data_IF_032556134142
#
_entry.id   IF_032556134142
#
_cell.length_a   1.000
_cell.length_b   1.000
_cell.length_c   1.000
_cell.angle_alpha   90.00
_cell.angle_beta   90.00
_cell.angle_gamma   90.00
#
_symmetry.space_group_name_H-M   'P 1'
#
loop_
_entity.id
_entity.type
_entity.pdbx_description
1 polymer ?
#
# COMPACT_ATOMS: atom_id res chain seq x y z
N UNK A 1 -33.25 -5.73 3.81
CA UNK A 1 -32.03 -4.70 3.08
C UNK A 1 -31.17 -4.50 4.04
N UNK A 2 -31.28 -4.92 5.05
CA UNK A 2 -29.47 -4.58 6.08
C UNK A 2 -28.52 -4.82 5.68
N UNK A 3 -28.11 -6.54 5.06
CA UNK A 3 -27.01 -7.11 4.59
C UNK A 3 -26.05 -6.49 2.96
N UNK A 4 -26.97 -5.77 2.45
CA UNK A 4 -26.50 -4.85 1.29
C UNK A 4 -26.19 -3.66 1.44
N UNK A 5 -26.75 -3.00 2.62
CA UNK A 5 -26.28 -1.77 3.19
C UNK A 5 -24.76 -1.95 4.10
N UNK A 6 -25.09 -2.99 4.82
CA UNK A 6 -23.53 -3.55 5.03
C UNK A 6 -22.23 -3.82 4.66
N UNK A 7 -22.68 -4.68 3.81
CA UNK A 7 -22.16 -4.90 2.36
C UNK A 7 -21.60 -3.71 1.53
N UNK A 8 -21.93 -2.54 1.54
CA UNK A 8 -21.77 -1.72 0.85
C UNK A 8 -20.61 -0.81 1.50
N UNK A 9 -21.34 -0.64 3.19
CA UNK A 9 -20.71 -0.21 3.72
C UNK A 9 -18.89 -0.47 4.65
N UNK A 10 -18.86 -1.74 4.16
CA UNK A 10 -17.23 -2.23 4.14
C UNK A 10 -16.77 -2.56 2.68
N UNK A 11 -17.10 -2.68 1.66
CA UNK A 11 -16.74 -1.98 0.31
C UNK A 11 -16.09 -0.85 0.52
N UNK A 12 -16.62 0.42 1.15
CA UNK A 12 -16.38 1.39 1.84
C UNK A 12 -15.04 1.60 2.38
N UNK A 13 -15.19 0.70 3.60
CA UNK A 13 -14.52 0.98 4.65
C UNK A 13 -13.14 -0.32 3.68
N UNK A 14 -13.32 -0.79 3.07
CA UNK A 14 -11.98 -1.58 2.27
C UNK A 14 -11.40 -0.65 1.23
N UNK A 15 -12.31 0.15 0.91
CA UNK A 15 -11.50 1.12 -0.33
C UNK A 15 -10.75 2.41 0.42
N UNK A 16 -11.24 2.67 1.29
CA UNK A 16 -10.72 3.83 2.20
C UNK A 16 -9.19 3.00 3.08
N UNK A 17 -9.50 2.30 3.33
CA UNK A 17 -7.91 1.56 3.84
C UNK A 17 -6.87 1.44 2.63
N UNK A 18 -7.60 0.86 1.54
CA UNK A 18 -6.61 0.41 0.63
C UNK A 18 -6.12 2.17 0.08
N UNK A 19 -6.52 2.89 -0.58
CA UNK A 19 -6.08 4.38 -0.80
C UNK A 19 -5.51 4.78 0.38
N UNK A 20 -5.85 4.72 1.36
CA UNK A 20 -4.69 5.54 2.39
C UNK A 20 -3.44 4.69 2.77
N UNK A 21 -3.50 2.96 2.50
CA UNK A 21 -2.01 2.35 2.30
C UNK A 21 -1.27 2.55 1.09
N UNK A 22 -1.93 3.33 -0.01
CA UNK A 22 -1.32 3.54 -1.56
C UNK A 22 -0.69 4.50 -1.04
N UNK A 23 -1.27 5.03 -0.67
CA UNK A 23 -0.94 6.78 -0.18
C UNK A 23 0.45 6.63 0.59
N UNK A 24 0.43 5.98 1.91
CA UNK A 24 1.73 5.79 2.57
C UNK A 24 2.39 4.74 2.18
N UNK A 25 2.21 4.17 1.03
CA UNK A 25 3.76 3.36 0.72
C UNK A 25 4.47 4.32 -0.69
N UNK A 26 3.62 5.28 -0.91
CA UNK A 26 4.38 6.36 -1.95
C UNK A 26 4.80 7.30 -0.79
N UNK A 27 4.28 8.25 0.03
CA UNK A 27 4.91 8.84 1.20
C UNK A 27 5.71 8.37 1.73
N UNK A 28 6.14 7.40 2.39
CA UNK A 28 6.86 6.68 2.81
C UNK A 28 8.75 6.38 2.08
N UNK A 29 8.66 5.76 0.94
CA UNK A 29 10.32 6.38 -0.06
C UNK A 29 10.27 8.21 -0.16
N UNK A 30 9.10 8.66 -0.60
CA UNK A 30 9.06 10.11 -1.03
C UNK A 30 10.24 10.59 0.16
N UNK A 31 10.01 10.64 1.74
CA UNK A 31 9.67 11.45 3.03
C UNK A 31 11.55 10.73 2.53
N UNK A 32 11.77 9.68 2.93
CA UNK A 32 13.03 8.97 3.22
C UNK A 32 13.99 8.89 2.18
N UNK A 33 13.83 8.85 1.08
CA UNK A 33 14.79 10.12 -0.52
C UNK A 33 14.75 11.65 -0.03
N UNK A 34 14.06 12.25 0.51
CA UNK A 34 13.98 13.75 0.52
C UNK A 34 14.61 14.29 1.73
N UNK A 35 14.72 13.46 3.19
CA UNK A 35 15.33 13.30 4.18
C UNK A 35 16.92 12.69 3.96
N UNK A 36 17.42 11.81 3.09
CA UNK A 36 18.57 11.71 2.99
C UNK A 36 19.31 12.09 1.89
N UNK A 37 18.56 12.88 0.95
CA UNK A 37 19.15 14.07 0.03
C UNK A 37 18.84 15.50 0.50
N UNK A 38 18.46 15.55 1.42
CA UNK A 38 18.34 16.70 2.23
C UNK A 38 19.78 16.67 3.13
N UNK A 39 20.02 15.78 4.08
CA UNK A 39 20.57 15.70 4.85
C UNK A 39 22.34 15.37 4.16
N UNK A 40 22.23 14.63 3.33
CA UNK A 40 23.61 14.08 2.70
C UNK A 40 24.09 15.36 1.34
N UNK A 41 23.07 16.38 0.66
CA UNK A 41 23.70 16.77 -0.55
C UNK A 41 23.16 18.27 0.10
N UNK A 42 22.51 18.48 0.53
CA UNK A 42 22.15 20.06 1.03
C UNK A 42 20.73 19.98 0.10
N UNK A 43 20.47 19.40 -0.57
CA UNK A 43 19.66 19.49 -2.37
C UNK A 43 18.24 19.37 -1.83
N UNK A 44 17.83 20.68 -0.95
CA UNK A 44 16.26 20.25 -1.38
C UNK A 44 15.41 20.36 -2.31
N UNK A 45 16.17 20.72 -3.32
CA UNK A 45 15.86 21.11 -5.04
C UNK A 45 14.47 19.98 -5.76
N UNK A 46 14.67 18.80 -5.59
CA UNK A 46 14.08 17.77 -5.64
C UNK A 46 12.61 17.47 -5.93
N UNK A 47 12.45 18.49 -4.91
CA UNK A 47 10.74 18.55 -4.72
C UNK A 47 10.42 19.32 -5.60
N UNK A 48 10.71 20.27 -5.85
CA UNK A 48 10.29 21.62 -6.91
C UNK A 48 10.35 20.74 -8.22
N UNK A 49 11.29 19.92 -8.82
CA UNK A 49 11.74 19.87 -10.19
C UNK A 49 10.62 18.96 -10.59
N UNK A 50 9.93 18.27 -9.73
CA UNK A 50 8.89 16.76 -9.65
C UNK A 50 7.54 17.60 -10.88
N UNK A 51 6.90 17.05 -11.70
CA UNK A 51 5.10 17.16 -12.15
C UNK A 51 4.78 16.77 -11.06
N UNK A 52 4.26 17.66 -10.46
CA UNK A 52 2.82 16.89 -9.07
C UNK A 52 1.28 17.07 -10.04
N UNK A 53 1.47 17.59 -10.94
CA UNK A 53 0.14 18.37 -11.52
C UNK A 53 -0.33 17.00 -12.18
N UNK A 54 0.44 16.54 -13.39
CA UNK A 54 -0.10 15.78 -14.36
C UNK A 54 0.80 14.14 -14.15
N UNK A 55 1.87 13.96 -14.50
CA UNK A 55 2.98 13.21 -13.84
C UNK A 55 2.59 12.17 -12.44
N UNK A 56 2.70 13.07 -11.45
CA UNK A 56 2.52 12.45 -10.30
C UNK A 56 1.18 11.29 -9.98
N UNK A 57 -0.37 11.92 -9.99
CA UNK A 57 -1.50 11.82 -10.08
C UNK A 57 -1.44 10.32 -10.88
N UNK A 58 -1.25 9.93 -12.19
CA UNK A 58 -1.19 9.39 -12.96
C UNK A 58 -0.05 8.09 -12.96
N UNK A 59 0.99 8.85 -12.02
CA UNK A 59 2.37 7.52 -11.28
C UNK A 59 1.21 6.63 -10.46
N UNK A 60 0.88 7.49 -9.05
CA UNK A 60 0.09 6.91 -8.63
C UNK A 60 -1.43 5.69 -9.00
N UNK A 61 -1.78 6.58 -9.48
CA UNK A 61 -3.11 5.53 -10.42
C UNK A 61 -2.48 4.36 -10.74
N UNK A 62 -1.34 4.36 -11.37
CA UNK A 62 -0.86 3.11 -12.38
C UNK A 62 -0.17 2.13 -10.87
N UNK A 63 0.53 2.90 -9.94
CA UNK A 63 0.80 1.44 -8.88
C UNK A 63 -0.54 1.66 -7.82
N UNK A 64 -1.55 2.06 -8.23
CA UNK A 64 -2.49 1.85 -7.55
C UNK A 64 -3.45 0.10 -7.88
N UNK A 65 -3.36 0.55 -9.49
CA UNK A 65 -3.58 -0.51 -10.05
C UNK A 65 -3.00 -1.50 -9.84
N UNK A 66 -1.93 -2.13 -10.43
CA UNK A 66 -0.79 -2.60 -9.99
C UNK A 66 -0.75 -3.39 -9.03
N UNK A 67 -0.67 -2.84 -7.56
CA UNK A 67 -1.24 -3.07 -6.75
C UNK A 67 -2.24 -3.84 -6.34
N UNK A 68 -3.22 -2.97 -6.47
CA UNK A 68 -4.76 -4.11 -6.29
C UNK A 68 -4.84 -5.30 -6.88
N UNK A 69 -3.89 -5.89 -8.20
CA UNK A 69 -3.57 -7.16 -8.76
C UNK A 69 -3.34 -8.10 -7.97
N UNK A 70 -1.76 -7.63 -6.98
CA UNK A 70 -1.14 -8.41 -6.24
C UNK A 70 -1.85 -8.42 -4.97
N UNK A 71 -2.26 -7.53 -4.46
CA UNK A 71 -2.50 -7.43 -2.97
C UNK A 71 -4.32 -7.95 -2.87
N UNK A 72 -5.43 -7.04 -4.16
CA UNK A 72 -6.64 -7.68 -4.09
C UNK A 72 -7.25 -9.28 -4.04
N UNK A 73 -6.10 -10.36 -4.37
CA UNK A 73 -6.43 -11.43 -3.40
C UNK A 73 -5.77 -12.07 -2.33
N UNK A 74 -5.15 -11.00 -1.44
CA UNK A 74 -4.88 -11.27 -0.88
C UNK A 74 -5.47 -10.32 0.55
N UNK A 75 -6.75 -9.63 -0.13
CA UNK A 75 -7.71 -8.97 0.57
C UNK A 75 -8.72 -9.85 0.74
N UNK A 76 -8.48 -10.55 -0.20
CA UNK A 76 -10.16 -11.34 -0.51
C UNK A 76 -10.40 -12.73 0.21
N UNK A 77 -8.22 -13.38 0.33
CA UNK A 77 -8.49 -14.40 1.34
C UNK A 77 -8.64 -14.00 2.92
N UNK A 78 -7.99 -12.97 3.46
CA UNK A 78 -8.50 -12.04 4.54
C UNK A 78 -9.43 -12.38 4.85
N UNK A 79 -10.36 -11.90 3.91
CA UNK A 79 -11.95 -11.66 3.94
C UNK A 79 -12.63 -12.92 4.44
N UNK A 80 -12.20 -13.77 3.25
CA UNK A 80 -12.90 -15.14 3.72
C UNK A 80 -12.30 -16.14 4.88
N UNK A 81 -11.25 -16.09 5.18
CA UNK A 81 -10.32 -16.84 6.07
C UNK A 81 -10.97 -15.84 7.72
N UNK A 82 -11.81 -14.77 7.48
CA UNK A 82 -11.31 -13.68 9.11
C UNK A 82 -9.89 -13.44 9.30
N UNK A 83 -8.22 -13.20 8.72
CA UNK A 83 -7.50 -13.19 8.73
C UNK A 83 -7.72 -11.53 9.71
N UNK A 84 -7.57 -11.00 10.85
CA UNK A 84 -7.06 -10.12 11.48
C UNK A 84 -5.53 -9.83 12.08
N UNK A 85 -4.74 -10.32 11.60
CA UNK A 85 -3.72 -10.81 12.09
C UNK A 85 -2.88 -8.96 11.65
N UNK A 86 -2.35 -8.21 12.30
CA UNK A 86 -1.68 -7.61 11.72
C UNK A 86 -0.25 -7.86 10.72
N UNK A 87 0.34 -8.74 10.90
CA UNK A 87 1.24 -9.65 10.91
C UNK A 87 1.02 -9.93 8.91
N UNK A 88 -0.16 -10.29 9.20
CA UNK A 88 -0.71 -10.63 7.55
C UNK A 88 -0.40 -9.81 6.80
N UNK A 89 -1.23 -8.75 6.81
CA UNK A 89 -1.08 -7.41 6.20
C UNK A 89 0.05 -6.84 5.75
N UNK A 90 1.14 -6.22 7.02
CA UNK A 90 2.29 -6.57 6.91
C UNK A 90 3.20 -7.20 6.13
N UNK A 91 3.41 -8.55 6.05
CA UNK A 91 3.65 -9.39 5.24
C UNK A 91 2.92 -9.28 3.58
N UNK A 92 1.83 -9.20 3.83
CA UNK A 92 1.05 -9.02 1.76
C UNK A 92 1.95 -7.47 1.52
N UNK A 93 1.52 -6.83 2.96
CA UNK A 93 2.22 -4.79 2.03
C UNK A 93 3.82 -4.95 1.59
N UNK A 94 4.67 -6.04 2.25
CA UNK A 94 5.85 -5.94 1.77
C UNK A 94 6.08 -7.04 0.41
N UNK A 95 5.72 -7.77 0.53
CA UNK A 95 5.57 -8.63 -0.75
C UNK A 95 4.86 -7.95 -2.26
N UNK A 96 3.78 -7.06 -2.00
CA UNK A 96 3.01 -6.03 -3.09
C UNK A 96 4.39 -5.60 -3.28
N UNK A 97 4.71 -4.24 -2.25
CA UNK A 97 6.08 -3.01 -2.58
C UNK A 97 6.94 -3.86 -3.52
N UNK A 98 8.10 -4.95 -2.76
CA UNK A 98 9.49 -5.57 -3.90
C UNK A 98 8.15 -5.87 -4.95
N UNK A 99 7.25 -7.16 -5.44
CA UNK A 99 7.05 -7.48 -6.31
C UNK A 99 7.00 -6.12 -7.18
N UNK A 100 6.27 -5.14 -6.85
CA UNK A 100 6.09 -3.91 -7.72
C UNK A 100 7.38 -3.04 -8.10
N UNK A 101 8.25 -3.22 -7.25
CA UNK A 101 9.43 -2.95 -7.56
C UNK A 101 10.83 -3.44 -8.14
N UNK A 102 10.39 -4.76 -8.85
CA UNK A 102 10.76 -5.69 -9.16
C UNK A 102 10.30 -5.96 -10.86
N UNK A 103 8.86 -5.09 -11.31
CA UNK A 103 8.17 -4.74 -12.37
C UNK A 103 8.58 -3.45 -12.95
N UNK A 104 9.53 -2.45 -12.23
CA UNK A 104 9.50 -1.12 -13.08
C UNK A 104 10.67 -1.70 -13.51
N UNK A 105 10.42 -1.10 -15.49
CA UNK A 105 11.34 -1.43 -16.42
C UNK A 105 12.74 -0.79 -16.42
N UNK A 106 14.20 -1.51 -15.88
CA UNK A 106 14.93 -1.80 -16.67
C UNK A 106 15.46 -0.47 -17.56
N UNK A 107 15.79 0.30 -17.10
CA UNK A 107 16.98 1.20 -16.98
C UNK A 107 18.19 1.54 -15.71
N UNK A 108 17.63 0.21 -14.80
CA UNK A 108 18.53 0.29 -13.73
C UNK A 108 19.16 -1.23 -12.95
N UNK A 109 19.43 -2.01 -14.25
CA UNK A 109 19.33 -3.43 -14.35
C UNK A 109 20.53 -4.04 -12.79
N UNK A 110 21.25 -3.37 -12.19
CA UNK A 110 21.55 -4.05 -10.92
C UNK A 110 21.05 -2.97 -9.76
N UNK A 111 20.59 -2.22 -9.84
CA UNK A 111 19.71 -1.24 -8.97
C UNK A 111 18.36 -2.04 -8.10
N UNK A 112 17.85 -2.58 -8.90
CA UNK A 112 16.59 -3.34 -8.49
C UNK A 112 16.43 -4.43 -7.87
N UNK A 113 18.02 -4.90 -7.43
CA UNK A 113 18.44 -6.35 -6.67
C UNK A 113 19.28 -5.55 -5.68
N UNK A 114 19.55 -4.61 -5.25
CA UNK A 114 19.96 -4.10 -4.26
C UNK A 114 19.26 -4.37 -3.05
N UNK A 115 19.90 -5.08 -2.09
CA UNK A 115 19.18 -5.48 -0.61
C UNK A 115 18.94 -4.18 -0.04
N UNK A 116 19.85 -3.10 -0.06
CA UNK A 116 18.91 -1.99 0.35
C UNK A 116 17.77 -1.25 -0.17
N UNK A 117 17.80 -1.37 -1.72
CA UNK A 117 16.49 -0.58 -1.86
C UNK A 117 15.45 -2.12 -1.76
N UNK A 118 15.80 -3.16 -2.05
CA UNK A 118 14.66 -4.48 -1.41
C UNK A 118 14.14 -3.86 -0.02
N UNK A 119 15.33 -3.95 1.21
CA UNK A 119 14.99 -3.53 2.56
C UNK A 119 13.90 -2.18 2.28
N UNK A 120 14.53 -1.17 1.81
CA UNK A 120 13.40 0.07 1.92
C UNK A 120 11.89 -0.38 0.88
N UNK A 121 11.94 -0.82 -0.03
CA UNK A 121 10.53 -1.24 -0.48
C UNK A 121 9.86 -2.23 0.06
N UNK A 122 10.28 -2.93 1.60
CA UNK A 122 9.94 -3.90 2.18
C UNK A 122 9.37 -2.96 3.20
N UNK A 123 10.68 -2.07 3.97
CA UNK A 123 9.43 -1.32 4.44
C UNK A 123 8.82 -0.31 4.56
N UNK A 124 8.38 0.10 3.18
CA UNK A 124 7.58 0.65 2.79
C UNK A 124 6.27 -0.24 2.52
N UNK A 125 6.45 -1.11 1.90
CA UNK A 125 5.36 -2.14 1.98
C UNK A 125 4.89 -2.49 3.22
N UNK A 126 5.44 -2.77 4.06
CA UNK A 126 5.08 -2.99 5.81
C UNK A 126 4.12 -2.11 6.72
N UNK A 127 5.09 -0.50 6.02
CA UNK A 127 3.80 0.55 6.55
C UNK A 127 2.52 0.57 6.44
N UNK A 128 2.19 0.64 4.86
CA UNK A 128 1.04 0.20 3.97
C UNK A 128 0.29 -0.52 4.63
N UNK A 129 0.86 -1.89 4.55
CA UNK A 129 0.24 -3.23 5.32
C UNK A 129 -0.57 -2.65 6.57
N UNK A 130 0.36 -1.94 7.64
CA UNK A 130 0.43 -1.35 8.98
C UNK A 130 -1.10 -0.46 8.91
N UNK A 131 -0.91 0.48 8.16
CA UNK A 131 -2.32 1.43 7.61
C UNK A 131 -3.24 1.34 7.48
N UNK A 132 -3.31 0.26 6.07
CA UNK A 132 -4.40 -0.68 5.77
C UNK A 132 -4.85 -1.78 6.88
N UNK A 133 -4.23 -2.39 7.83
CA UNK A 133 -4.67 -2.90 8.97
C UNK A 133 -5.88 -2.25 10.09
N UNK A 134 -4.97 -1.12 10.16
CA UNK A 134 -5.94 -0.40 11.42
C UNK A 134 -7.09 0.40 11.13
N UNK A 135 -6.95 0.74 9.54
CA UNK A 135 -8.15 1.45 9.13
C UNK A 135 -9.13 0.27 8.52
N UNK A 136 -8.47 -0.76 7.66
CA UNK A 136 -9.66 -1.64 7.86
C UNK A 136 -9.24 -3.20 8.02
N UNK A 137 -8.38 -3.43 8.51
CA UNK A 137 -7.95 -5.08 8.42
C UNK A 137 -8.64 -5.29 9.77
N UNK A 138 -8.41 -4.26 11.09
CA UNK A 138 -9.39 -4.85 12.16
C UNK A 138 -10.64 -5.17 12.68
N UNK A 139 -11.33 -5.37 11.43
CA UNK A 139 -13.18 -5.37 11.44
C UNK A 139 -12.84 -6.49 10.26
N UNK A 140 -11.87 -6.91 9.46
CA UNK A 140 -11.82 -8.74 8.86
C UNK A 140 -12.91 -8.74 9.54
N UNK A 141 -13.34 -10.36 8.86
CA UNK A 141 -14.20 -11.34 9.03
C UNK A 141 -15.28 -11.07 10.21
N UNK A 142 -15.52 -9.85 10.57
CA UNK A 142 -17.04 -8.94 10.66
C UNK A 142 -18.34 -9.09 9.79
N UNK A 143 -18.72 -10.42 9.44
CA UNK A 143 -19.95 -10.63 9.13
C UNK A 143 -21.05 -9.51 10.10
N UNK A 144 -21.19 -8.31 9.68
CA UNK A 144 -22.21 -7.38 10.21
C UNK A 144 -23.44 -8.09 10.19
N UNK A 145 -24.02 -8.61 11.76
CA UNK A 145 -25.38 -8.86 11.43
C UNK A 145 -25.66 -10.49 11.54
N UNK A 146 -24.45 -10.90 12.34
CA UNK A 146 -25.68 -12.67 12.63
C UNK A 146 -26.61 -12.06 13.86
N UNK A 147 -27.58 -11.32 13.01
CA UNK A 147 -29.02 -11.26 14.06
C UNK A 147 -29.13 -13.08 14.65
N UNK A 148 -28.84 -12.97 15.68
CA UNK A 148 -29.80 -14.27 16.63
C UNK A 148 -31.27 -13.40 16.70
N UNK A 149 -32.43 -14.33 16.12
CA UNK A 149 -33.43 -14.08 16.44
C UNK A 149 -34.13 -12.98 15.68
#
# INVERSE_FOLDING_TARGET
MSRLVACSKRFTVIAVGYVAAVLTSILVPVLLIVLLAGIEDGNWSIIFTFDWLTSFPLAVLTVAICALLIVGPAIFLAERFALRGWFYFAVTGAITSISFGVFVPGSAGGFVFNPGFLGFLAAAGIAAGWVYWLLAGRSSGHRAGRDPR
#
